data_IF_435284450930
#
_entry.id   IF_435284450930
#
_cell.length_a   1.000
_cell.length_b   1.000
_cell.length_c   1.000
_cell.angle_alpha   90.00
_cell.angle_beta   90.00
_cell.angle_gamma   90.00
#
_symmetry.space_group_name_H-M   'P 1'
#
loop_
_entity.id
_entity.type
_entity.pdbx_description
1 polymer ?
#
# COMPACT_ATOMS: atom_id res chain seq x y z
N UNK A 1 30.12 48.45 -64.23
CA UNK A 1 28.98 49.98 -64.21
C UNK A 1 27.96 50.00 -63.28
N UNK A 2 28.07 50.67 -61.75
CA UNK A 2 27.68 50.64 -60.38
C UNK A 2 26.36 50.90 -60.64
N UNK A 3 25.57 50.37 -59.59
CA UNK A 3 24.25 50.96 -58.40
C UNK A 3 24.05 50.67 -57.22
N UNK A 4 24.17 51.23 -56.51
CA UNK A 4 24.01 52.54 -55.82
C UNK A 4 23.47 51.72 -53.97
N UNK A 5 23.90 52.02 -53.21
CA UNK A 5 23.77 51.91 -51.80
C UNK A 5 22.57 52.82 -51.37
N UNK A 6 21.25 52.00 -50.52
CA UNK A 6 20.36 52.85 -49.44
C UNK A 6 20.49 51.83 -48.56
N UNK A 7 21.03 53.10 -47.80
CA UNK A 7 21.35 53.10 -46.21
C UNK A 7 20.06 53.49 -45.28
N UNK A 8 19.22 52.50 -44.75
CA UNK A 8 18.42 52.78 -44.05
C UNK A 8 18.79 52.26 -42.51
N UNK A 9 18.98 53.12 -41.95
CA UNK A 9 19.13 52.73 -40.27
C UNK A 9 17.47 52.80 -39.85
N UNK A 10 16.93 51.84 -39.57
CA UNK A 10 16.06 51.53 -38.34
C UNK A 10 16.17 50.97 -36.80
N UNK A 11 16.66 51.95 -36.03
CA UNK A 11 16.77 51.94 -34.31
C UNK A 11 15.31 50.83 -34.14
N UNK A 12 15.78 49.86 -34.00
CA UNK A 12 14.95 49.10 -32.85
C UNK A 12 15.94 48.87 -30.99
N UNK A 13 14.68 49.27 -30.47
CA UNK A 13 15.03 49.23 -28.61
C UNK A 13 14.94 47.84 -28.61
N UNK A 14 15.69 47.40 -27.51
CA UNK A 14 15.23 46.16 -27.46
C UNK A 14 14.46 46.11 -26.28
N UNK A 15 12.52 45.24 -26.51
CA UNK A 15 12.07 44.99 -25.93
C UNK A 15 12.18 44.10 -24.99
N UNK A 16 12.12 44.24 -23.81
CA UNK A 16 12.62 43.95 -22.33
C UNK A 16 11.74 42.32 -22.14
N UNK A 17 12.06 41.45 -22.22
CA UNK A 17 11.25 40.02 -21.84
C UNK A 17 11.54 39.79 -20.60
N UNK A 18 10.12 39.98 -20.32
CA UNK A 18 9.41 40.12 -18.61
C UNK A 18 9.51 38.50 -18.39
N UNK A 19 10.66 38.11 -17.53
CA UNK A 19 10.50 36.52 -17.15
C UNK A 19 9.45 36.36 -16.06
N UNK A 20 8.67 35.50 -16.46
CA UNK A 20 6.96 34.85 -14.87
C UNK A 20 7.42 35.24 -13.96
N UNK A 21 7.11 35.68 -13.13
CA UNK A 21 6.90 35.64 -11.79
C UNK A 21 7.16 34.31 -11.20
N UNK A 22 8.39 33.93 -10.17
CA UNK A 22 8.21 32.83 -9.81
C UNK A 22 6.82 33.03 -8.83
N UNK A 23 6.13 31.62 -8.88
CA UNK A 23 4.99 31.58 -8.23
C UNK A 23 5.84 31.45 -6.05
N UNK A 24 5.23 31.72 -5.20
CA UNK A 24 5.96 31.20 -4.08
C UNK A 24 6.00 29.86 -3.73
N UNK A 25 6.76 29.80 -3.12
CA UNK A 25 6.45 28.13 -2.71
C UNK A 25 4.93 27.86 -1.99
N UNK A 26 4.41 26.90 -2.23
CA UNK A 26 3.21 26.50 -1.73
C UNK A 26 3.43 25.64 -0.67
N UNK A 27 3.08 26.43 0.75
CA UNK A 27 4.03 26.46 2.18
C UNK A 27 3.04 25.07 2.53
N UNK A 28 3.54 23.65 2.63
CA UNK A 28 3.24 22.21 2.91
C UNK A 28 2.33 22.65 4.67
N UNK A 29 1.20 22.27 4.75
CA UNK A 29 0.97 22.34 5.83
C UNK A 29 1.72 21.75 7.34
N UNK A 30 1.90 22.72 7.83
CA UNK A 30 2.83 22.46 9.71
C UNK A 30 1.59 22.04 10.11
N UNK A 31 1.53 21.33 10.28
CA UNK A 31 0.21 20.35 11.38
C UNK A 31 1.80 19.00 11.50
N UNK A 32 1.73 19.52 12.94
CA UNK A 32 2.40 18.48 13.70
C UNK A 32 1.39 17.50 13.83
N UNK A 33 0.24 17.18 13.76
CA UNK A 33 -0.91 16.06 14.91
C UNK A 33 -0.75 15.31 13.37
N UNK A 34 -0.60 13.73 13.72
CA UNK A 34 -0.89 12.53 12.71
C UNK A 34 -2.64 12.78 12.09
N UNK A 35 -2.64 12.05 11.21
CA UNK A 35 -3.96 12.09 9.84
C UNK A 35 -4.40 11.79 10.49
N UNK A 36 -6.10 11.97 11.20
CA UNK A 36 -7.00 11.41 12.25
C UNK A 36 -7.36 9.89 11.85
N UNK A 37 -7.81 9.57 10.74
CA UNK A 37 -8.07 8.25 10.11
C UNK A 37 -7.11 7.51 10.27
N UNK A 38 -5.68 7.56 9.80
CA UNK A 38 -5.27 6.57 10.19
C UNK A 38 -4.36 5.92 11.64
N UNK A 39 -4.30 6.78 12.56
CA UNK A 39 -3.89 7.42 14.16
C UNK A 39 -5.35 6.30 14.38
N UNK A 40 -6.52 6.40 14.03
CA UNK A 40 -7.69 5.99 14.55
C UNK A 40 -7.70 4.48 14.41
N UNK A 41 -7.02 4.52 12.88
CA UNK A 41 -7.26 2.69 12.43
C UNK A 41 -6.16 1.77 13.32
N UNK A 42 -5.21 2.51 13.66
CA UNK A 42 -4.10 1.88 14.26
C UNK A 42 -4.22 2.12 15.88
N UNK A 43 -5.11 3.11 16.50
CA UNK A 43 -5.94 2.94 17.62
C UNK A 43 -6.91 1.40 18.12
N UNK A 44 -7.67 1.14 16.70
CA UNK A 44 -8.55 -0.22 16.84
C UNK A 44 -7.27 -1.17 16.39
N UNK A 45 -6.15 -1.41 16.00
CA UNK A 45 -5.01 -2.86 16.29
C UNK A 45 -4.80 -2.43 17.44
N UNK A 46 -4.78 -1.76 18.75
CA UNK A 46 -4.51 -1.83 19.87
C UNK A 46 -5.58 -3.17 20.16
N UNK A 47 -6.93 -2.97 19.98
CA UNK A 47 -8.02 -3.68 20.57
C UNK A 47 -8.25 -5.36 19.76
N UNK A 48 -7.87 -4.89 18.25
CA UNK A 48 -8.14 -6.38 17.55
C UNK A 48 -7.03 -6.75 16.55
N UNK A 49 -6.35 -6.33 16.56
CA UNK A 49 -4.82 -6.96 15.72
C UNK A 49 -4.83 -8.01 16.10
N UNK A 50 -4.68 -9.00 14.74
CA UNK A 50 -3.60 -10.52 15.04
C UNK A 50 -1.99 -10.17 15.44
N UNK A 51 -2.05 -8.88 16.70
CA UNK A 51 -0.56 -8.52 16.43
C UNK A 51 -0.40 -7.77 18.22
N UNK A 52 0.82 -7.73 18.60
CA UNK A 52 1.22 -7.43 20.11
C UNK A 52 0.58 -6.13 19.84
N UNK A 53 -0.12 -5.89 21.39
CA UNK A 53 -0.34 -4.52 22.06
C UNK A 53 1.06 -3.59 21.99
N UNK A 54 2.13 -4.15 21.82
CA UNK A 54 3.27 -3.02 21.77
C UNK A 54 3.68 -2.74 20.52
N UNK A 55 3.28 -3.77 19.72
CA UNK A 55 4.09 -3.39 18.19
C UNK A 55 2.73 -2.38 17.70
N UNK A 56 1.63 -2.73 18.15
CA UNK A 56 0.33 -1.76 17.81
C UNK A 56 1.09 0.13 18.26
N UNK A 57 1.86 0.10 19.57
CA UNK A 57 2.21 1.62 20.13
C UNK A 57 3.73 2.09 19.04
N UNK A 58 4.56 1.21 18.97
CA UNK A 58 5.05 1.36 17.87
C UNK A 58 4.54 1.60 16.45
N UNK A 59 4.02 1.75 15.82
CA UNK A 59 3.39 2.47 14.65
C UNK A 59 2.75 3.24 15.33
N UNK A 60 2.13 3.68 15.71
CA UNK A 60 1.34 4.73 16.52
C UNK A 60 2.39 5.68 16.55
N UNK A 61 3.34 5.28 17.52
CA UNK A 61 5.06 6.36 17.76
C UNK A 61 5.22 6.55 16.50
N UNK A 62 5.77 5.87 15.36
CA UNK A 62 6.50 6.27 14.22
C UNK A 62 5.36 7.38 13.47
N UNK A 63 3.98 7.22 13.57
CA UNK A 63 2.93 7.98 12.51
C UNK A 63 2.84 9.47 13.33
N UNK A 64 3.33 9.60 14.69
CA UNK A 64 3.14 10.32 15.66
C UNK A 64 4.62 11.80 15.66
N UNK A 65 5.45 10.53 15.49
CA UNK A 65 6.85 11.20 16.00
C UNK A 65 7.67 10.91 14.93
N UNK A 66 7.08 10.74 13.76
CA UNK A 66 8.17 11.16 12.30
C UNK A 66 7.10 11.79 11.48
N UNK A 67 7.58 12.82 10.79
CA UNK A 67 7.18 13.68 10.51
C UNK A 67 6.74 13.43 8.67
N UNK A 68 5.68 13.08 8.08
CA UNK A 68 5.57 12.44 6.76
C UNK A 68 5.15 10.74 6.66
N UNK A 69 5.28 10.15 7.50
CA UNK A 69 5.83 8.85 8.03
C UNK A 69 4.72 7.82 7.74
N UNK A 70 3.46 8.56 7.14
CA UNK A 70 2.45 7.85 6.57
C UNK A 70 2.66 7.52 5.09
N UNK A 71 4.08 8.70 4.64
CA UNK A 71 3.86 8.71 3.16
C UNK A 71 5.57 7.84 2.86
N UNK A 72 6.04 7.50 1.63
CA UNK A 72 7.22 7.29 0.70
C UNK A 72 8.29 7.92 1.10
N UNK A 73 7.91 9.77 0.96
CA UNK A 73 8.98 10.51 1.29
C UNK A 73 9.10 10.31 2.52
N UNK A 74 8.88 10.45 3.46
CA UNK A 74 8.60 10.77 4.90
C UNK A 74 10.18 9.56 5.55
N UNK A 75 10.80 9.16 4.68
CA UNK A 75 11.97 8.76 5.58
C UNK A 75 12.56 7.14 4.93
N UNK A 76 13.64 6.68 5.48
CA UNK A 76 13.41 5.43 5.78
C UNK A 76 12.58 4.24 5.96
N UNK A 77 11.93 4.86 6.77
CA UNK A 77 10.84 4.26 7.56
C UNK A 77 9.40 4.77 7.69
N UNK A 78 8.55 4.15 7.22
CA UNK A 78 6.83 4.85 7.09
C UNK A 78 6.22 3.93 6.36
N UNK A 79 4.79 3.65 6.73
CA UNK A 79 3.79 3.16 6.82
C UNK A 79 3.64 2.94 5.36
N UNK A 80 3.22 1.72 5.22
CA UNK A 80 2.36 1.09 4.10
C UNK A 80 0.99 0.05 4.62
N UNK A 81 0.26 -0.25 3.72
CA UNK A 81 -0.98 -0.64 3.56
C UNK A 81 -1.28 -1.36 2.59
N UNK A 82 -1.39 -2.82 3.05
CA UNK A 82 -1.92 -3.65 2.29
C UNK A 82 -3.26 -4.94 2.77
N UNK A 83 -3.55 -5.52 1.89
CA UNK A 83 -5.13 -6.94 2.32
C UNK A 83 -4.69 -7.71 1.99
N UNK A 84 -4.94 -8.84 3.02
CA UNK A 84 -4.89 -10.18 2.66
C UNK A 84 -6.74 -10.29 1.77
N UNK A 85 -6.99 -10.95 0.91
CA UNK A 85 -8.25 -11.08 0.35
C UNK A 85 -8.47 -11.91 -0.14
N UNK A 86 -9.22 -12.64 0.66
CA UNK A 86 -10.10 -13.74 0.73
C UNK A 86 -11.72 -13.80 0.10
N UNK A 87 -11.79 -15.00 -0.90
CA UNK A 87 -13.02 -15.58 -1.45
C UNK A 87 -14.65 -15.54 -0.63
N UNK A 88 -15.28 -15.58 -1.27
CA UNK A 88 -16.94 -15.46 0.00
C UNK A 88 -16.47 -16.83 0.96
N UNK A 89 -16.15 -18.21 0.31
CA UNK A 89 -16.33 -19.31 1.75
C UNK A 89 -14.88 -19.11 2.07
N UNK A 90 -14.31 -18.34 1.95
CA UNK A 90 -12.88 -18.38 2.84
C UNK A 90 -12.04 -19.63 2.48
N UNK A 91 -11.56 -20.02 1.43
CA UNK A 91 -11.02 -21.62 0.61
C UNK A 91 -9.88 -20.96 0.14
N UNK A 92 -9.71 -19.16 -0.49
CA UNK A 92 -8.76 -18.88 -1.37
C UNK A 92 -8.11 -17.79 -1.10
N UNK A 93 -6.97 -17.53 -1.67
CA UNK A 93 -6.08 -15.91 -1.26
C UNK A 93 -5.52 -15.30 -2.26
N UNK A 94 -5.84 -13.78 -2.47
CA UNK A 94 -5.55 -12.84 -3.69
C UNK A 94 -4.26 -13.64 -3.76
N UNK A 95 -2.97 -13.58 -4.24
CA UNK A 95 -1.83 -12.96 -4.37
C UNK A 95 -1.38 -12.26 -5.56
N UNK A 96 -0.35 -11.86 -5.09
CA UNK A 96 0.08 -10.47 -6.71
C UNK A 96 1.98 -11.40 -6.71
N UNK A 97 2.56 -11.23 -8.07
CA UNK A 97 3.95 -11.45 -8.18
C UNK A 97 4.13 -10.37 -8.20
N UNK A 98 5.24 -10.21 -7.19
CA UNK A 98 6.03 -8.31 -7.33
C UNK A 98 7.14 -8.94 -8.42
N UNK A 99 7.25 -7.97 -9.04
CA UNK A 99 8.32 -8.26 -10.38
C UNK A 99 9.26 -8.14 -9.38
N UNK A 100 9.69 -6.44 -8.78
CA UNK A 100 10.66 -6.33 -8.41
C UNK A 100 11.16 -7.40 -7.74
N UNK A 101 10.59 -7.93 -6.52
CA UNK A 101 11.07 -8.79 -5.11
C UNK A 101 10.97 -10.38 -5.72
N UNK A 102 10.16 -10.62 -6.76
CA UNK A 102 10.30 -12.09 -7.53
C UNK A 102 9.61 -12.75 -6.27
N UNK A 103 8.66 -12.13 -5.71
CA UNK A 103 7.83 -13.39 -4.78
C UNK A 103 6.69 -13.20 -4.84
N UNK A 104 5.48 -14.11 -4.32
CA UNK A 104 4.73 -13.67 -4.06
C UNK A 104 3.77 -13.26 -2.68
N UNK A 105 3.14 -12.25 -2.75
CA UNK A 105 2.69 -11.95 -2.16
C UNK A 105 1.52 -11.15 -1.69
N UNK A 106 0.59 -10.69 -0.98
CA UNK A 106 -0.67 -9.83 -1.35
C UNK A 106 -0.50 -8.51 -1.55
N UNK A 107 -1.69 -8.20 -2.04
CA UNK A 107 -1.57 -6.77 -2.64
C UNK A 107 -1.55 -5.54 -1.71
N UNK A 108 -1.10 -4.57 -1.73
CA UNK A 108 -0.57 -3.46 -1.74
C UNK A 108 0.48 -2.84 -1.34
N UNK A 109 0.99 -1.68 -0.90
CA UNK A 109 1.77 -0.52 -1.51
C UNK A 109 1.94 0.68 -0.47
N UNK A 110 2.23 2.13 -1.40
CA UNK A 110 2.23 3.59 -0.52
C UNK A 110 1.17 3.73 -0.20
N UNK A 111 0.82 4.74 0.48
CA UNK A 111 -0.03 5.76 0.48
C UNK A 111 0.41 6.68 -0.71
N UNK A 112 -0.63 7.51 -1.70
CA UNK A 112 -0.45 8.20 -2.42
C UNK A 112 -0.86 9.90 -1.62
N UNK A 113 0.24 10.95 -1.97
CA UNK A 113 -0.24 12.18 -1.55
C UNK A 113 -1.57 12.74 -0.99
N UNK A 114 -1.91 12.88 -0.06
CA UNK A 114 -3.43 12.99 0.23
C UNK A 114 -4.01 12.18 0.54
N UNK A 115 -4.11 10.96 0.59
CA UNK A 115 -4.15 10.20 1.40
C UNK A 115 -4.18 9.89 2.44
N UNK A 116 -5.10 9.66 3.85
CA UNK A 116 -4.94 9.71 5.34
C UNK A 116 -5.58 8.57 6.09
N UNK A 117 -6.19 7.86 5.05
CA UNK A 117 -6.69 6.72 5.80
C UNK A 117 -5.64 5.18 5.26
N UNK A 118 -5.49 4.35 5.92
CA UNK A 118 -4.75 3.12 5.38
C UNK A 118 -5.54 2.23 4.73
N UNK A 119 -7.10 2.49 5.59
CA UNK A 119 -7.61 1.36 4.36
C UNK A 119 -7.99 1.15 3.11
N UNK A 120 -7.97 2.54 2.76
CA UNK A 120 -8.50 3.13 1.66
C UNK A 120 -7.36 2.73 0.76
N UNK A 121 -6.25 3.64 0.98
CA UNK A 121 -5.10 2.80 0.21
C UNK A 121 -5.05 1.84 -0.08
N UNK A 122 -5.12 0.78 1.21
CA UNK A 122 -5.55 -0.56 0.74
C UNK A 122 -6.15 -1.44 0.17
N UNK A 123 -7.18 -0.96 0.06
CA UNK A 123 -8.31 -0.83 -0.98
C UNK A 123 -8.31 -0.45 -2.42
N UNK A 124 -7.17 0.31 -2.63
CA UNK A 124 -6.78 0.99 -3.92
C UNK A 124 -6.00 0.65 -4.33
N UNK A 125 -4.50 -0.41 -3.71
CA UNK A 125 -3.83 -1.25 -4.24
C UNK A 125 -4.55 -2.60 -4.27
N UNK A 126 -5.31 -2.74 -3.67
CA UNK A 126 -6.03 -4.45 -4.45
C UNK A 126 -6.92 -3.69 -5.69
N UNK A 127 -7.43 -2.90 -5.57
CA UNK A 127 -8.46 -2.12 -7.30
C UNK A 127 -7.14 -2.68 -8.23
N UNK A 128 -6.34 -1.98 -8.51
CA UNK A 128 -5.00 -1.24 -9.07
C UNK A 128 -4.32 -2.77 -9.49
N UNK A 129 -3.88 -3.51 -8.35
CA UNK A 129 -3.10 -4.79 -8.49
C UNK A 129 -3.48 -5.88 -8.75
N UNK A 130 -4.59 -6.01 -8.07
CA UNK A 130 -5.14 -7.27 -8.92
C UNK A 130 -6.92 -7.13 -9.47
N UNK A 131 -7.19 -5.71 -9.58
CA UNK A 131 -8.85 -5.59 -10.27
C UNK A 131 -10.29 -5.83 -9.52
N UNK A 132 -9.98 -6.11 -8.24
CA UNK A 132 -11.14 -6.14 -7.35
C UNK A 132 -11.47 -5.07 -6.85
N UNK A 133 -12.63 -4.77 -6.28
CA UNK A 133 -13.65 -3.89 -5.73
C UNK A 133 -14.48 -4.38 -5.02
N UNK A 134 -15.36 -3.51 -4.21
CA UNK A 134 -16.70 -3.79 -3.41
C UNK A 134 -16.22 -4.68 -2.56
N UNK A 135 -15.32 -4.99 -1.79
CA UNK A 135 -14.79 -6.51 -0.66
C UNK A 135 -15.00 -5.97 0.57
N UNK A 136 -15.66 -6.54 1.07
CA UNK A 136 -16.22 -6.69 2.68
C UNK A 136 -15.12 -6.36 3.37
N UNK A 137 -14.73 -5.53 4.59
CA UNK A 137 -13.94 -5.67 5.40
C UNK A 137 -14.19 -6.67 6.21
N UNK A 138 -13.47 -7.37 6.89
CA UNK A 138 -13.74 -8.77 8.02
C UNK A 138 -12.77 -8.00 9.24
N UNK A 139 -13.94 -7.91 10.71
CA UNK A 139 -13.27 -7.09 11.43
C UNK A 139 -13.42 -5.78 11.66
N UNK A 140 -13.11 -4.85 12.83
CA UNK A 140 -13.69 -3.36 12.91
C UNK A 140 -12.35 -2.30 12.43
N UNK A 141 -11.22 -2.85 12.35
CA UNK A 141 -9.78 -2.15 12.05
C UNK A 141 -8.85 -2.87 11.39
N UNK A 142 -7.50 -2.84 11.26
CA UNK A 142 -6.49 -3.65 10.80
C UNK A 142 -6.51 -5.12 11.27
N UNK A 143 -6.92 -5.95 10.62
CA UNK A 143 -6.25 -7.58 10.85
C UNK A 143 -5.27 -8.07 11.76
N UNK A 144 -3.79 -7.55 10.73
CA UNK A 144 -2.48 -7.43 11.50
C UNK A 144 -1.42 -6.30 11.33
N UNK A 145 -0.55 -6.14 12.11
CA UNK A 145 0.40 -5.20 11.62
C UNK A 145 2.00 -5.90 11.85
N UNK A 146 2.72 -5.37 10.31
CA UNK A 146 3.69 -6.34 10.18
C UNK A 146 4.94 -5.52 9.89
N UNK A 147 6.14 -5.44 10.38
CA UNK A 147 7.76 -4.61 10.02
C UNK A 147 8.19 -5.64 9.35
N UNK A 148 8.52 -5.24 8.41
CA UNK A 148 10.03 -5.79 7.58
C UNK A 148 10.86 -5.02 7.18
N UNK A 149 12.52 -5.17 7.18
CA UNK A 149 13.41 -4.82 6.52
C UNK A 149 13.24 -5.02 5.08
N UNK A 150 13.89 -4.07 4.56
CA UNK A 150 13.74 -3.84 2.73
C UNK A 150 15.16 -4.50 1.94
N UNK A 151 15.73 -5.14 1.13
CA UNK A 151 16.71 -4.85 0.57
C UNK A 151 17.16 -3.71 -0.08
N UNK A 152 18.18 -3.25 -0.88
CA UNK A 152 18.97 -2.62 -0.92
C UNK A 152 18.49 -2.28 -2.59
N UNK A 153 17.83 -3.44 -3.08
CA UNK A 153 16.61 -3.22 -4.49
C UNK A 153 15.39 -1.95 -4.02
N UNK A 154 15.15 -1.95 -2.90
CA UNK A 154 14.37 -1.43 -2.29
C UNK A 154 14.59 0.85 -2.83
N UNK A 155 15.57 0.92 -2.50
CA UNK A 155 15.97 2.23 -2.77
C UNK A 155 16.56 2.85 -1.68
N UNK A 156 15.34 4.00 -1.13
CA UNK A 156 15.49 5.00 -0.02
C UNK A 156 14.33 3.90 1.37
N UNK A 157 13.82 3.03 1.07
CA UNK A 157 12.81 2.59 1.86
C UNK A 157 13.75 1.43 2.38
N UNK A 158 13.94 1.24 3.83
CA UNK A 158 14.34 0.77 4.93
C UNK A 158 14.05 -0.94 5.11
N UNK A 159 12.67 -0.20 5.71
CA UNK A 159 11.55 -1.11 6.33
C UNK A 159 10.14 -0.33 6.08
N UNK A 160 9.40 -1.34 5.53
CA UNK A 160 8.02 -1.34 5.97
C UNK A 160 7.64 -1.09 6.87
N UNK A 161 6.05 -0.71 7.57
CA UNK A 161 5.51 -0.71 8.44
C UNK A 161 3.85 -0.69 8.18
N UNK A 162 3.99 -2.22 7.82
CA UNK A 162 2.58 -2.85 6.98
C UNK A 162 1.43 -2.77 8.12
N UNK A 163 0.23 -2.26 7.30
CA UNK A 163 -1.04 -2.12 7.94
C UNK A 163 -1.77 -3.13 7.11
N UNK A 164 -2.05 -4.51 7.41
CA UNK A 164 -2.94 -5.09 7.01
C UNK A 164 -4.58 -5.68 7.07
N UNK A 165 -5.22 -5.42 6.12
CA UNK A 165 -6.78 -5.70 6.22
C UNK A 165 -7.31 -7.09 5.44
N UNK A 166 -7.69 -7.37 6.61
CA UNK A 166 -8.73 -9.08 6.11
C UNK A 166 -10.07 -8.44 5.19
N UNK A 167 -9.82 -8.58 4.04
CA UNK A 167 -10.63 -8.39 3.25
C UNK A 167 -11.84 -9.27 2.24
N UNK A 168 -13.19 -9.36 2.11
CA UNK A 168 -13.82 -10.48 1.61
C UNK A 168 -14.73 -10.57 0.21
N UNK A 169 -14.23 -11.21 -0.82
CA UNK A 169 -14.68 -10.92 -1.95
C UNK A 169 -16.18 -11.58 -1.76
N UNK A 170 -17.00 -10.83 -2.50
CA UNK A 170 -18.40 -11.40 -2.81
C UNK A 170 -19.21 -12.79 -3.05
N UNK A 171 -18.15 -13.01 -3.44
CA UNK A 171 -18.34 -14.06 -4.26
C UNK A 171 -16.92 -15.06 -4.23
N UNK A 172 -17.13 -16.82 -4.54
CA UNK A 172 -16.32 -18.06 -4.27
C UNK A 172 -15.12 -17.17 -5.89
N UNK A 173 -13.98 -17.82 -5.43
CA UNK A 173 -12.95 -17.44 -6.34
C UNK A 173 -12.89 -17.59 -8.12
N UNK A 174 -13.71 -18.65 -8.50
CA UNK A 174 -13.75 -19.14 -9.55
C UNK A 174 -15.20 -18.27 -10.58
N UNK A 175 -15.98 -16.85 -9.38
CA UNK A 175 -16.60 -15.97 -9.76
C UNK A 175 -15.77 -14.76 -9.74
N UNK A 176 -14.76 -14.45 -9.81
CA UNK A 176 -14.39 -13.70 -8.97
C UNK A 176 -12.70 -13.59 -10.41
N UNK A 177 -12.55 -13.53 -11.31
CA UNK A 177 -11.37 -13.69 -12.51
C UNK A 177 -10.80 -12.17 -11.88
N UNK A 178 -9.37 -12.63 -11.36
CA UNK A 178 -8.18 -11.15 -11.48
C UNK A 178 -7.41 -10.61 -12.55
N UNK A 179 -7.03 -9.40 -11.98
CA UNK A 179 -6.75 -9.04 -13.23
C UNK A 179 -4.90 -8.25 -13.01
N UNK A 180 -4.44 -8.72 -13.72
CA UNK A 180 -2.85 -8.07 -13.37
C UNK A 180 -2.74 -6.15 -13.61
N UNK A 181 -1.99 -5.78 -12.88
CA UNK A 181 -1.42 -4.64 -13.32
C UNK A 181 0.04 -4.57 -14.53
N UNK A 182 0.08 -3.43 -14.87
CA UNK A 182 1.02 -3.15 -15.38
C UNK A 182 2.53 -3.74 -14.26
N UNK A 183 2.41 -3.46 -13.16
CA UNK A 183 3.34 -3.35 -12.68
C UNK A 183 3.83 -5.16 -11.77
N UNK A 184 2.38 -5.76 -11.58
CA UNK A 184 2.01 -7.01 -11.45
C UNK A 184 2.80 -7.87 -12.17
N UNK A 185 3.23 -8.83 -12.18
CA UNK A 185 4.23 -10.14 -13.10
C UNK A 185 2.94 -11.19 -13.37
N UNK A 186 2.20 -11.39 -12.45
CA UNK A 186 0.74 -12.29 -12.39
C UNK A 186 0.03 -12.25 -11.15
N UNK A 187 -1.20 -12.59 -10.98
CA UNK A 187 -2.03 -12.36 -10.14
C UNK A 187 -2.87 -13.55 -9.86
N UNK A 188 -3.09 -14.49 -8.87
CA UNK A 188 -3.88 -15.55 -8.71
C UNK A 188 -4.51 -15.96 -7.52
N UNK A 189 -5.35 -16.49 -7.56
CA UNK A 189 -6.37 -17.58 -6.18
C UNK A 189 -4.96 -18.74 -6.01
N UNK A 190 -5.04 -18.13 -4.77
CA UNK A 190 -4.65 -19.51 -4.27
C UNK A 190 -4.67 -20.20 -3.22
N UNK A 191 -5.25 -21.82 -2.50
CA UNK A 191 -5.90 -22.16 -1.82
C UNK A 191 -5.97 -22.05 0.02
N UNK A 192 -6.57 -21.11 0.73
CA UNK A 192 -6.20 -21.19 1.72
C UNK A 192 -7.55 -21.26 2.54
N UNK A 193 -7.57 -22.73 3.55
CA UNK A 193 -9.10 -23.04 3.78
C UNK A 193 -8.98 -22.10 5.51
N UNK A 194 -9.27 -20.53 5.34
CA UNK A 194 -9.12 -19.86 6.31
C UNK A 194 -10.09 -20.13 7.78
N UNK A 195 -11.48 -21.01 7.20
CA UNK A 195 -12.52 -21.13 8.00
C UNK A 195 -11.98 -22.93 8.89
N UNK A 196 -11.06 -23.59 8.33
CA UNK A 196 -10.81 -24.84 8.38
C UNK A 196 -9.56 -24.77 8.89
N UNK A 197 -8.60 -23.94 9.71
CA UNK A 197 -7.21 -24.20 10.05
C UNK A 197 -6.70 -25.06 10.58
N UNK A 198 -5.90 -25.67 9.61
CA UNK A 198 -4.78 -27.03 10.39
C UNK A 198 -3.75 -26.13 10.40
N UNK A 199 -2.94 -26.11 11.56
CA UNK A 199 -1.64 -25.39 11.67
C UNK A 199 -0.65 -25.97 10.58
N UNK A 200 0.08 -24.74 10.26
CA UNK A 200 0.89 -24.62 9.60
C UNK A 200 0.51 -25.34 8.06
N UNK A 201 -0.61 -24.66 7.71
CA UNK A 201 -1.30 -25.55 6.77
C UNK A 201 -0.81 -24.53 5.28
N UNK A 202 -0.83 -23.40 5.41
CA UNK A 202 -0.57 -22.44 4.43
C UNK A 202 0.80 -22.44 3.60
N UNK A 203 1.86 -23.44 4.66
CA UNK A 203 3.08 -22.93 4.16
C UNK A 203 3.18 -24.21 3.08
N UNK A 204 2.18 -25.25 3.33
CA UNK A 204 2.01 -26.50 1.91
C UNK A 204 1.34 -26.21 1.32
N UNK A 205 0.17 -25.04 0.94
CA UNK A 205 -1.12 -24.77 0.28
C UNK A 205 -0.53 -23.27 -0.83
N UNK A 206 0.34 -22.43 -0.04
CA UNK A 206 0.99 -21.77 -0.66
C UNK A 206 2.35 -22.30 -2.29
N UNK A 207 2.15 -21.46 -3.20
CA UNK A 207 3.21 -21.69 -4.35
C UNK A 207 4.36 -21.26 -3.66
N UNK A 208 5.44 -21.93 -4.18
CA UNK A 208 7.34 -21.37 -4.12
C UNK A 208 7.18 -20.33 -4.21
N UNK A 209 7.65 -19.64 -3.53
CA UNK A 209 8.55 -17.89 -3.52
C UNK A 209 7.58 -17.16 -3.28
N UNK A 210 6.37 -17.40 -2.14
CA UNK A 210 5.58 -16.89 -1.50
C UNK A 210 7.03 -15.78 0.08
N UNK A 211 6.36 -14.69 0.28
CA UNK A 211 7.32 -14.21 0.91
C UNK A 211 7.47 -15.03 2.11
N UNK A 212 8.65 -14.67 3.04
CA UNK A 212 9.02 -16.10 3.62
C UNK A 212 7.59 -15.90 5.16
N UNK A 213 7.76 -14.62 5.25
CA UNK A 213 6.32 -14.33 6.82
C UNK A 213 4.67 -14.12 6.85
N UNK A 214 4.61 -14.69 5.21
CA UNK A 214 3.01 -14.87 5.11
C UNK A 214 2.37 -16.03 5.27
N UNK A 215 2.99 -17.22 5.42
CA UNK A 215 2.40 -18.68 5.57
C UNK A 215 2.37 -17.94 6.90
N UNK A 216 3.24 -17.71 7.79
CA UNK A 216 3.02 -17.60 9.38
C UNK A 216 1.62 -16.49 9.53
N UNK A 217 1.32 -15.74 8.72
CA UNK A 217 0.81 -14.52 8.52
C UNK A 217 -0.74 -15.20 8.48
N UNK A 218 -0.67 -15.77 7.57
CA UNK A 218 -2.36 -16.22 7.07
C UNK A 218 -2.89 -17.25 8.16
N UNK A 219 -1.71 -17.99 9.22
CA UNK A 219 -2.27 -18.94 9.64
C UNK A 219 -2.44 -18.31 10.71
N UNK A 220 -2.34 -17.27 11.37
CA UNK A 220 -2.91 -16.19 12.39
C UNK A 220 -3.75 -16.23 12.11
N UNK A 221 -4.16 -15.46 10.77
CA UNK A 221 -5.35 -14.76 10.54
C UNK A 221 -6.42 -15.88 10.17
N UNK A 222 -6.43 -17.32 10.04
CA UNK A 222 -7.46 -18.07 9.84
C UNK A 222 -7.75 -18.23 11.24
N UNK A 223 -7.03 -18.79 12.31
CA UNK A 223 -7.72 -18.64 13.84
C UNK A 223 -8.74 -17.50 13.83
N UNK A 224 -7.88 -16.56 13.93
CA UNK A 224 -9.17 -15.04 13.83
C UNK A 224 -10.10 -15.14 12.93
N UNK A 225 -10.09 -15.22 11.49
CA UNK A 225 -11.48 -15.57 10.98
C UNK A 225 -12.22 -16.38 11.06
N UNK A 226 -11.65 -17.32 11.43
CA UNK A 226 -12.61 -18.61 12.15
C UNK A 226 -13.69 -18.24 13.53
N UNK A 227 -13.31 -17.60 14.17
CA UNK A 227 -13.94 -16.57 15.11
C UNK A 227 -14.78 -15.78 15.00
N UNK A 228 -14.38 -15.05 13.99
CA UNK A 228 -15.53 -13.83 13.29
C UNK A 228 -16.34 -14.31 12.60
N UNK A 229 -16.19 -15.34 11.77
CA UNK A 229 -17.70 -16.19 11.02
C UNK A 229 -18.57 -16.66 11.49
N UNK A 230 -18.28 -17.11 12.71
CA UNK A 230 -19.61 -17.40 13.98
C UNK A 230 -20.54 -16.64 14.27
#
# INVERSE_FOLDING_TARGET
>A
MPAEVDDSTADASPVADGAPAAEPPVSAPTSSAAPEPAATELALALEGAASTPDLAREFLDLLTGVPRALYRDGGPRHLTASAIVTDAPGEHVALVWHLKGRFWVQPGGHLEDGETSLEQAARREVAEEIGLSGLERIGEGPAMLHRHGLDAAFGRCQEHWDVQYLLRAPRPAAQMPLRASEESGDVKWFTWPARSPLAGSAAKLLPEGVVPDLPAALDALAERFATLLR
#
